data_IF_341230758471
#
_entry.id   IF_341230758471
#
_cell.length_a   1.000
_cell.length_b   1.000
_cell.length_c   1.000
_cell.angle_alpha   90.00
_cell.angle_beta   90.00
_cell.angle_gamma   90.00
#
_symmetry.space_group_name_H-M   'P 1'
#
loop_
_entity.id
_entity.type
_entity.pdbx_description
1 polymer ?
#
# COMPACT_ATOMS: atom_id res chain seq x y z
N UNK A 1 18.64 1.57 -11.52
CA UNK A 1 17.17 1.56 -12.84
C UNK A 1 15.87 1.26 -11.84
N UNK A 2 15.37 2.43 -12.39
CA UNK A 2 13.89 1.85 -11.55
C UNK A 2 12.79 1.38 -12.45
N UNK A 3 11.62 1.01 -11.81
CA UNK A 3 10.28 0.66 -12.21
C UNK A 3 9.38 1.51 -12.77
N UNK A 4 9.97 1.90 -13.75
CA UNK A 4 8.95 3.38 -13.99
C UNK A 4 7.72 2.68 -14.94
N UNK A 5 7.74 2.35 -15.63
CA UNK A 5 6.64 1.68 -16.62
C UNK A 5 6.38 0.30 -16.18
N UNK A 6 5.83 0.09 -14.88
CA UNK A 6 5.13 -0.97 -13.76
C UNK A 6 3.80 -0.93 -14.09
N UNK A 7 2.79 -2.08 -14.69
CA UNK A 7 1.49 -1.36 -15.08
C UNK A 7 1.05 -2.35 -13.71
N UNK A 8 1.22 -3.34 -13.45
CA UNK A 8 0.88 -4.38 -12.94
C UNK A 8 2.07 -5.10 -11.47
N UNK A 9 1.41 -5.03 -10.59
CA UNK A 9 2.23 -5.60 -9.10
C UNK A 9 1.47 -6.78 -8.90
N UNK A 10 2.13 -7.83 -8.83
CA UNK A 10 1.60 -9.08 -7.85
C UNK A 10 2.45 -10.10 -7.08
N UNK A 11 2.08 -9.81 -6.09
CA UNK A 11 2.92 -10.90 -5.29
C UNK A 11 1.95 -12.08 -4.68
N UNK A 12 2.86 -13.07 -4.54
CA UNK A 12 1.80 -13.91 -3.89
C UNK A 12 2.51 -15.15 -3.38
N UNK A 13 2.56 -15.51 -1.70
CA UNK A 13 2.70 -16.75 -1.50
C UNK A 13 4.40 -16.66 -1.48
N UNK A 14 5.14 -15.62 -1.27
CA UNK A 14 6.81 -15.90 -0.66
C UNK A 14 6.69 -15.14 0.99
N UNK A 15 8.05 -15.61 1.14
CA UNK A 15 8.14 -15.20 2.57
C UNK A 15 8.99 -13.53 3.14
N UNK A 16 8.52 -12.74 1.77
CA UNK A 16 9.26 -11.16 1.84
C UNK A 16 8.66 -10.36 2.54
N UNK A 17 9.78 -9.27 3.63
CA UNK A 17 8.92 -8.68 4.39
C UNK A 17 9.44 -7.21 3.96
N UNK A 18 9.97 -7.16 3.04
CA UNK A 18 9.59 -5.67 1.93
C UNK A 18 9.93 -5.73 0.75
N UNK A 19 8.89 -5.11 -0.01
CA UNK A 19 8.18 -5.08 -1.66
C UNK A 19 9.55 -4.84 -2.27
N UNK A 20 10.46 -3.41 -1.85
CA UNK A 20 11.46 -3.04 -2.35
C UNK A 20 12.85 -3.05 -1.29
N UNK A 21 14.00 -3.82 -1.81
CA UNK A 21 14.90 -3.36 -1.32
C UNK A 21 15.66 -2.51 -1.01
N UNK A 22 16.43 -2.78 0.54
CA UNK A 22 17.25 -1.74 0.65
C UNK A 22 17.88 -0.48 -0.31
N UNK A 23 17.58 0.21 -0.97
CA UNK A 23 18.31 0.72 -2.09
C UNK A 23 18.51 2.41 -1.03
N UNK A 24 19.77 2.71 -1.96
CA UNK A 24 20.15 4.28 -1.52
C UNK A 24 19.53 5.43 -0.57
N UNK A 25 19.91 5.85 0.23
CA UNK A 25 18.77 6.36 1.42
C UNK A 25 18.28 7.61 0.93
N UNK A 26 18.76 8.09 -0.28
CA UNK A 26 18.08 9.92 -0.95
C UNK A 26 16.64 9.89 -1.53
N UNK A 27 15.84 8.11 -1.96
CA UNK A 27 14.86 8.28 -2.24
C UNK A 27 13.67 8.00 -1.37
N UNK A 28 13.12 9.29 -0.73
CA UNK A 28 12.06 9.18 -0.02
C UNK A 28 10.45 8.67 -0.19
N UNK A 29 10.26 8.51 -2.11
CA UNK A 29 9.27 8.58 -2.14
C UNK A 29 9.27 7.81 -3.57
N UNK A 30 8.50 7.20 -3.70
CA UNK A 30 8.42 5.96 -4.93
C UNK A 30 7.00 6.80 -5.38
N UNK A 31 6.83 6.79 -7.03
CA UNK A 31 5.80 7.27 -7.54
C UNK A 31 5.83 6.26 -8.28
N UNK A 32 4.42 5.26 -8.71
CA UNK A 32 4.34 4.42 -9.99
C UNK A 32 3.15 4.67 -10.59
N UNK A 33 3.53 5.42 -11.70
CA UNK A 33 2.80 6.61 -12.20
C UNK A 33 1.91 5.84 -13.18
N UNK A 34 2.59 4.13 -13.96
CA UNK A 34 1.74 3.41 -14.73
C UNK A 34 0.89 2.50 -14.16
N UNK A 35 0.98 1.98 -12.63
CA UNK A 35 0.64 0.90 -12.02
C UNK A 35 -1.06 1.03 -11.69
N UNK A 36 -1.67 0.25 -12.55
CA UNK A 36 -3.41 0.18 -12.70
C UNK A 36 -3.62 -1.15 -11.31
N UNK A 37 -2.64 -1.61 -11.11
CA UNK A 37 -3.43 -3.36 -10.42
C UNK A 37 -2.29 -4.04 -9.48
N UNK A 38 -2.81 -3.68 -8.05
CA UNK A 38 -1.69 -4.25 -6.92
C UNK A 38 -2.48 -5.52 -6.52
N UNK A 39 -1.72 -6.36 -6.76
CA UNK A 39 -2.13 -7.63 -5.39
C UNK A 39 -1.26 -8.22 -4.56
N UNK A 40 -1.29 -8.23 -3.24
CA UNK A 40 -0.47 -8.94 -2.27
C UNK A 40 -1.22 -9.97 -1.68
N UNK A 41 -0.84 -11.16 -2.01
CA UNK A 41 -1.84 -12.35 -1.39
C UNK A 41 -0.66 -13.47 -0.42
N UNK A 42 -1.62 -13.62 0.58
CA UNK A 42 -0.82 -14.30 1.56
C UNK A 42 0.21 -14.55 1.63
N UNK A 43 1.06 -13.28 1.95
CA UNK A 43 2.21 -12.77 2.89
C UNK A 43 2.58 -12.14 4.15
N UNK A 44 2.41 -13.32 4.66
CA UNK A 44 2.41 -13.34 6.05
C UNK A 44 3.68 -12.49 6.97
N UNK A 45 4.77 -12.60 6.37
CA UNK A 45 6.06 -11.74 6.77
C UNK A 45 6.04 -10.15 6.37
N UNK A 46 4.82 -10.07 5.36
CA UNK A 46 5.31 -8.83 4.85
C UNK A 46 4.84 -7.38 5.47
N UNK A 47 6.01 -6.77 5.90
CA UNK A 47 5.90 -5.38 7.02
C UNK A 47 5.51 -4.62 5.96
N UNK A 48 6.03 -4.11 4.70
CA UNK A 48 5.39 -3.19 4.31
C UNK A 48 6.19 -2.90 2.59
N UNK A 49 6.12 -1.57 2.05
CA UNK A 49 6.78 -1.70 1.16
C UNK A 49 8.23 -1.44 1.08
N UNK A 50 8.41 -0.66 2.02
CA UNK A 50 10.02 0.05 2.35
C UNK A 50 10.17 -0.64 4.13
N UNK A 51 11.15 -0.55 4.18
CA UNK A 51 11.94 -0.60 5.49
C UNK A 51 11.64 0.20 6.26
N UNK A 52 12.11 1.56 5.91
CA UNK A 52 12.05 2.68 6.42
C UNK A 52 10.73 3.65 6.15
N UNK A 53 10.93 4.93 6.43
CA UNK A 53 9.41 5.66 6.29
C UNK A 53 9.58 6.52 5.09
N UNK A 54 9.42 5.55 3.52
CA UNK A 54 8.98 5.74 2.67
C UNK A 54 7.70 5.95 2.04
N UNK A 55 7.08 6.66 1.38
CA UNK A 55 5.80 6.45 0.85
C UNK A 55 5.94 6.26 -0.74
N UNK A 56 4.58 5.38 -0.99
CA UNK A 56 4.67 4.97 -1.96
C UNK A 56 3.35 5.70 -3.17
N UNK A 57 3.54 6.47 -3.94
CA UNK A 57 2.34 7.09 -4.16
C UNK A 57 1.83 5.73 -5.91
N UNK A 58 0.63 5.73 -6.01
CA UNK A 58 -0.07 4.77 -6.96
C UNK A 58 -1.37 5.84 -7.79
N UNK A 59 -0.70 6.65 -8.36
CA UNK A 59 -2.05 7.88 -9.33
C UNK A 59 -2.75 6.91 -10.20
N UNK A 60 -2.27 5.95 -10.75
CA UNK A 60 -3.37 5.43 -11.73
C UNK A 60 -3.86 4.24 -11.14
N UNK A 61 -3.51 3.90 -9.78
CA UNK A 61 -4.27 2.45 -9.43
C UNK A 61 -5.64 2.18 -9.63
N UNK A 62 -6.09 1.69 -10.06
CA UNK A 62 -7.89 1.03 -10.41
C UNK A 62 -8.42 0.19 -9.37
N UNK A 63 -7.14 -0.79 -9.14
CA UNK A 63 -7.48 -2.11 -8.40
C UNK A 63 -6.48 -2.22 -7.12
N UNK A 64 -7.07 -2.68 -5.88
CA UNK A 64 -5.83 -3.36 -5.10
C UNK A 64 -6.62 -4.57 -4.37
N UNK A 65 -5.66 -5.39 -4.17
CA UNK A 65 -6.41 -6.87 -3.78
C UNK A 65 -5.00 -6.70 -2.31
N UNK A 66 -5.68 -6.86 -1.07
CA UNK A 66 -4.41 -7.60 -0.09
C UNK A 66 -5.28 -8.32 0.52
N UNK A 67 -4.92 -9.61 0.78
CA UNK A 67 -5.26 -10.90 1.42
C UNK A 67 -4.43 -11.36 2.31
N UNK A 68 -4.49 -12.06 3.78
CA UNK A 68 -3.63 -12.93 4.13
C UNK A 68 -1.77 -11.95 4.67
N UNK A 69 -2.62 -10.60 4.52
CA UNK A 69 -1.18 -9.51 4.71
C UNK A 69 -1.28 -9.11 6.45
N UNK A 70 -1.04 -9.77 7.62
CA UNK A 70 -1.74 -9.73 8.74
C UNK A 70 -0.26 -8.00 9.51
N UNK A 71 0.78 -7.93 8.57
CA UNK A 71 1.29 -6.73 9.13
C UNK A 71 1.19 -5.33 8.60
N UNK A 72 0.46 -5.78 7.25
CA UNK A 72 0.39 -4.52 6.48
C UNK A 72 -0.65 -3.77 6.80
N UNK A 73 -0.28 -2.39 7.04
CA UNK A 73 -1.16 -1.54 7.47
C UNK A 73 -1.88 -0.39 5.89
N UNK A 74 -2.88 -1.05 5.58
CA UNK A 74 -3.15 0.03 4.08
C UNK A 74 -3.64 0.67 4.46
N UNK A 75 -3.29 2.24 4.42
CA UNK A 75 -3.99 3.39 4.27
C UNK A 75 -4.48 3.62 2.79
N UNK A 76 -5.49 3.61 1.79
CA UNK A 76 -5.91 4.28 1.12
C UNK A 76 -6.46 5.61 0.86
N UNK A 77 -5.66 6.73 1.11
CA UNK A 77 -6.39 7.87 1.09
C UNK A 77 -6.90 8.46 -0.24
N UNK A 78 -7.74 7.99 -0.64
CA UNK A 78 -8.27 8.75 -1.70
C UNK A 78 -9.23 7.41 -2.51
N UNK A 79 -9.07 6.32 -2.65
CA UNK A 79 -9.85 5.30 -3.05
C UNK A 79 -11.27 5.17 -1.97
N UNK A 80 -12.47 5.27 -3.34
CA UNK A 80 -13.61 4.78 -2.56
C UNK A 80 -14.49 3.27 -3.09
N UNK A 81 -13.39 2.95 -3.04
CA UNK A 81 -13.38 1.00 -3.28
C UNK A 81 -12.68 0.70 -2.43
N UNK A 82 -12.82 0.43 -1.04
CA UNK A 82 -12.29 -0.89 -0.20
C UNK A 82 -13.51 -1.47 0.35
N UNK A 83 -14.41 -2.43 0.00
CA UNK A 83 -14.58 -3.40 0.18
C UNK A 83 -13.90 -4.22 1.62
N UNK A 84 -14.02 -3.29 3.10
CA UNK A 84 -13.27 -4.48 3.94
C UNK A 84 -14.62 -5.93 3.92
N UNK A 85 -14.08 -6.73 4.17
CA UNK A 85 -14.41 -7.89 4.88
C UNK A 85 -13.33 -7.92 5.94
N UNK A 86 -13.66 -7.35 6.96
CA UNK A 86 -13.43 -7.67 8.58
C UNK A 86 -14.42 -8.52 8.64
N UNK A 87 -14.29 -10.19 8.74
CA UNK A 87 -15.18 -10.74 9.78
C UNK A 87 -14.30 -10.86 10.76
N UNK A 88 -14.16 -9.72 11.97
CA UNK A 88 -14.07 -10.06 12.96
C UNK A 88 -14.04 -8.65 13.94
N UNK A 89 -15.05 -8.17 14.93
CA UNK A 89 -15.61 -6.97 15.37
C UNK A 89 -14.52 -6.24 16.26
N UNK A 90 -13.56 -5.54 15.62
CA UNK A 90 -12.97 -4.46 17.00
C UNK A 90 -13.22 -2.82 16.05
N UNK A 91 -14.07 -2.36 17.28
CA UNK A 91 -14.59 -0.55 16.82
C UNK A 91 -12.92 0.35 16.76
N UNK A 92 -12.43 0.57 15.68
CA UNK A 92 -11.28 1.80 16.02
C UNK A 92 -11.63 2.92 15.78
N UNK A 93 -11.62 3.35 16.99
CA UNK A 93 -12.34 4.92 17.39
C UNK A 93 -11.78 5.85 15.76
N UNK A 94 -13.29 6.06 15.62
CA UNK A 94 -12.75 7.17 14.47
C UNK A 94 -12.85 8.80 14.91
N UNK A 95 -11.90 8.54 14.09
CA UNK A 95 -11.45 10.30 14.95
C UNK A 95 -11.91 11.20 14.23
N UNK A 96 -12.35 12.31 14.48
CA UNK A 96 -13.23 13.17 13.51
C UNK A 96 -12.07 13.81 12.44
N UNK A 97 -12.87 14.13 11.08
CA UNK A 97 -11.79 14.90 10.67
C UNK A 97 -11.45 16.38 10.31
N UNK A 98 -10.17 16.59 10.71
CA UNK A 98 -9.31 17.96 10.40
C UNK A 98 -9.75 18.59 9.21
N UNK A 99 -11.19 18.89 9.13
CA UNK A 99 -11.29 20.48 8.35
C UNK A 99 -11.06 21.45 8.87
N UNK A 100 -10.21 21.82 7.52
CA UNK A 100 -10.15 23.28 7.19
C UNK A 100 -10.27 23.75 5.59
N UNK A 101 -11.64 24.19 5.66
CA UNK A 101 -11.81 24.80 3.88
C UNK A 101 -11.76 26.00 4.28
N UNK A 102 -10.65 26.66 4.38
CA UNK A 102 -10.69 28.50 3.22
C UNK A 102 -10.95 28.71 2.27
N UNK A 103 -11.49 29.71 2.16
CA UNK A 103 -12.21 30.48 1.12
C UNK A 103 -11.39 30.40 -0.39
#
# INVERSE_FOLDING_TARGET
>A
RGLTRLESLNIEECGLEWIVAKGEEAIRRFVFLEATFLKLWRLPKLEGFYPRVHTSEWPMLKQMVVHGCNKVEVFASGCGCLHQTSAEGREFAVKPPLFSVDK
#
